data_IF_978314671239
#
_entry.id   IF_978314671239
#
_cell.length_a   1.000
_cell.length_b   1.000
_cell.length_c   1.000
_cell.angle_alpha   90.00
_cell.angle_beta   90.00
_cell.angle_gamma   90.00
#
_symmetry.space_group_name_H-M   'P 1'
#
loop_
_entity.id
_entity.type
_entity.pdbx_description
1 polymer ?
#
# COMPACT_ATOMS: atom_id res chain seq x y z
N UNK A 1 -4.91 18.48 9.81
CA UNK A 1 -5.24 17.36 9.02
C UNK A 1 -5.55 17.57 8.05
N UNK A 2 -5.13 16.70 7.06
CA UNK A 2 -5.04 16.40 5.49
C UNK A 2 -5.98 14.89 5.47
N UNK A 3 -7.02 14.63 4.75
CA UNK A 3 -7.85 13.54 4.67
C UNK A 3 -7.21 12.90 3.26
N UNK A 4 -6.90 11.72 3.15
CA UNK A 4 -6.80 11.52 1.78
C UNK A 4 -7.80 10.12 1.83
N UNK A 5 -8.52 9.90 1.35
CA UNK A 5 -9.93 8.49 1.59
C UNK A 5 -10.13 8.52 0.33
N UNK A 6 -10.48 6.91 -0.07
CA UNK A 6 -11.37 6.67 -1.11
C UNK A 6 -12.71 5.60 -1.20
N UNK A 7 -13.51 5.66 -0.04
CA UNK A 7 -14.90 5.54 0.34
C UNK A 7 -15.53 6.36 -0.27
N UNK A 8 -16.75 5.66 -0.57
CA UNK A 8 -18.45 6.87 -1.04
C UNK A 8 -18.20 7.94 0.07
N UNK A 9 -17.93 9.17 0.00
CA UNK A 9 -18.53 9.97 0.58
C UNK A 9 -19.36 9.99 0.94
N UNK A 10 -19.91 11.16 2.29
CA UNK A 10 -21.89 11.53 2.51
C UNK A 10 -21.53 12.85 1.69
N UNK A 11 -22.28 13.61 1.95
CA UNK A 11 -22.73 14.60 1.85
C UNK A 11 -22.06 15.53 2.64
N UNK A 12 -21.41 15.25 4.15
CA UNK A 12 -21.25 15.98 5.28
C UNK A 12 -19.30 15.16 5.05
N UNK A 13 -18.59 16.24 4.70
CA UNK A 13 -17.01 16.04 5.19
C UNK A 13 -16.31 16.56 6.43
N UNK A 14 -15.40 15.40 6.83
CA UNK A 14 -14.77 15.80 8.05
C UNK A 14 -14.15 17.21 7.99
N UNK A 15 -14.04 17.86 9.15
CA UNK A 15 -13.44 19.05 9.65
C UNK A 15 -12.05 18.66 9.82
N UNK A 16 -11.76 19.11 8.57
CA UNK A 16 -10.11 19.14 7.85
C UNK A 16 -9.77 20.01 7.06
N UNK A 17 -8.36 20.41 7.12
CA UNK A 17 -7.71 21.67 6.46
C UNK A 17 -8.22 20.64 4.83
N UNK A 18 -7.97 19.54 4.25
CA UNK A 18 -7.98 19.17 3.08
C UNK A 18 -8.69 18.17 2.81
N UNK A 19 -9.34 17.48 2.15
CA UNK A 19 -10.06 15.85 1.97
C UNK A 19 -10.32 15.89 0.55
N UNK A 20 -9.07 14.87 0.19
CA UNK A 20 -8.49 14.15 -1.30
C UNK A 20 -9.35 13.07 -1.53
N UNK A 21 -10.36 12.91 -2.11
CA UNK A 21 -11.33 11.74 -2.07
C UNK A 21 -11.98 11.99 -3.55
N UNK A 22 -11.62 10.63 -4.64
CA UNK A 22 -12.48 10.79 -5.75
C UNK A 22 -13.41 11.17 -5.62
N UNK A 23 -14.61 10.11 -4.65
CA UNK A 23 -15.61 9.97 -4.63
C UNK A 23 -16.07 10.67 -4.14
N UNK A 24 -16.07 12.01 -3.78
CA UNK A 24 -16.86 13.03 -2.77
C UNK A 24 -17.64 12.90 -3.83
N UNK A 25 -18.73 13.63 -3.76
CA UNK A 25 -20.10 14.25 -4.56
C UNK A 25 -19.90 15.55 -5.00
N UNK A 26 -18.77 16.26 -4.78
CA UNK A 26 -18.54 17.07 -5.98
C UNK A 26 -17.03 16.73 -7.02
N UNK A 27 -17.33 15.51 -6.85
CA UNK A 27 -15.74 15.05 -7.75
C UNK A 27 -16.26 14.57 -9.26
N UNK A 28 -15.84 14.17 -10.19
CA UNK A 28 -16.70 14.07 -11.28
C UNK A 28 -16.27 11.95 -11.34
N UNK A 29 -15.63 11.46 -10.14
CA UNK A 29 -15.70 10.25 -9.92
C UNK A 29 -14.84 9.50 -10.74
N UNK A 30 -13.86 10.51 -12.02
CA UNK A 30 -13.11 9.53 -13.06
C UNK A 30 -11.97 8.83 -12.10
N UNK A 31 -12.15 9.00 -10.94
CA UNK A 31 -10.63 8.01 -10.71
C UNK A 31 -11.33 7.10 -9.20
N UNK A 32 -12.49 7.12 -9.00
CA UNK A 32 -13.21 6.67 -7.94
C UNK A 32 -12.92 5.19 -7.59
N UNK A 33 -12.23 4.56 -8.95
CA UNK A 33 -11.67 3.02 -8.98
C UNK A 33 -10.71 3.12 -8.12
N UNK A 34 -9.56 3.68 -7.39
CA UNK A 34 -8.43 3.85 -6.75
C UNK A 34 -8.87 3.16 -5.56
N UNK A 35 -7.83 2.78 -5.03
CA UNK A 35 -7.33 2.74 -3.35
C UNK A 35 -6.91 3.88 -2.97
N UNK A 36 -7.02 4.04 -1.61
CA UNK A 36 -6.27 4.95 -0.76
C UNK A 36 -5.28 5.29 -0.94
N UNK A 37 -4.20 4.43 -1.55
CA UNK A 37 -2.69 3.81 -1.39
C UNK A 37 -2.35 4.69 -2.50
N UNK A 38 -3.11 4.44 -3.87
CA UNK A 38 -3.20 4.78 -4.83
C UNK A 38 -3.42 6.63 -5.17
N UNK A 39 -4.20 6.61 -4.71
CA UNK A 39 -5.12 8.00 -4.50
C UNK A 39 -3.34 8.98 -3.76
N UNK A 40 -3.32 8.62 -2.41
CA UNK A 40 -2.01 8.81 -1.77
C UNK A 40 -0.92 8.90 -3.24
N UNK A 41 -0.49 7.92 -3.42
CA UNK A 41 0.57 8.22 -4.38
C UNK A 41 0.49 8.77 -5.69
N UNK A 42 -0.69 9.10 -6.19
CA UNK A 42 -0.91 10.36 -7.03
C UNK A 42 -0.71 11.62 -6.62
N UNK A 43 -1.29 12.33 -4.91
CA UNK A 43 -1.20 13.03 -4.28
C UNK A 43 -0.04 13.58 -4.30
N UNK A 44 1.21 12.71 -3.87
CA UNK A 44 2.67 12.66 -3.62
C UNK A 44 3.21 12.94 -4.92
N UNK A 45 2.63 12.38 -6.11
CA UNK A 45 3.44 12.65 -7.48
C UNK A 45 3.04 14.25 -7.98
N UNK A 46 2.35 14.68 -7.76
CA UNK A 46 1.96 15.98 -7.85
C UNK A 46 2.60 17.42 -7.15
N UNK A 47 2.60 16.73 -6.02
CA UNK A 47 3.36 17.46 -5.16
C UNK A 47 5.32 17.56 -5.42
N UNK A 48 5.27 16.10 -5.43
CA UNK A 48 7.23 16.03 -6.15
C UNK A 48 7.01 16.83 -7.35
N UNK A 49 6.11 17.01 -8.39
CA UNK A 49 6.20 17.83 -9.52
C UNK A 49 5.92 19.18 -9.14
N UNK A 50 5.71 19.69 -8.42
CA UNK A 50 5.37 21.12 -7.78
C UNK A 50 6.75 21.93 -7.40
N UNK A 51 6.85 20.53 -6.10
CA UNK A 51 8.81 20.89 -5.90
C UNK A 51 9.38 20.86 -6.64
N UNK A 52 9.67 20.40 -7.57
CA UNK A 52 10.81 20.31 -8.44
C UNK A 52 10.30 21.65 -9.33
N UNK A 53 9.38 22.45 -10.11
CA UNK A 53 8.98 23.25 -10.59
C UNK A 53 9.65 24.15 -9.61
N UNK A 54 9.45 24.35 -8.10
CA UNK A 54 9.94 25.34 -7.70
C UNK A 54 11.56 25.79 -6.95
N UNK A 55 12.23 24.56 -7.69
CA UNK A 55 13.64 24.53 -7.34
C UNK A 55 13.70 23.95 -6.00
N UNK A 56 13.23 23.27 -5.43
CA UNK A 56 13.57 22.76 -4.29
C UNK A 56 14.36 21.61 -3.91
N UNK A 57 14.30 20.70 -4.83
CA UNK A 57 15.50 19.93 -5.08
C UNK A 57 17.13 20.37 -5.71
N UNK A 58 17.58 19.53 -5.55
CA UNK A 58 19.15 19.97 -5.68
C UNK A 58 20.15 18.88 -5.70
N UNK A 59 21.26 18.81 -6.29
CA UNK A 59 22.37 17.64 -6.33
C UNK A 59 22.55 16.97 -4.95
N UNK A 60 22.40 17.72 -3.98
CA UNK A 60 22.78 17.54 -2.21
C UNK A 60 21.54 17.08 -1.91
N UNK A 61 20.47 17.06 -1.89
CA UNK A 61 18.75 17.15 -1.30
C UNK A 61 18.35 16.45 -2.75
N UNK A 62 18.00 15.69 -3.40
CA UNK A 62 17.66 14.92 -4.44
C UNK A 62 16.29 14.65 -4.27
N UNK A 63 14.64 14.77 -5.60
CA UNK A 63 13.81 14.56 -5.14
C UNK A 63 14.00 12.69 -4.63
N UNK A 64 12.99 12.06 -4.52
CA UNK A 64 12.78 11.02 -3.71
C UNK A 64 12.32 9.75 -4.96
N UNK A 65 12.84 9.16 -4.91
CA UNK A 65 12.30 8.04 -6.38
C UNK A 65 11.09 7.55 -6.00
N UNK A 66 9.80 7.92 -6.26
CA UNK A 66 8.52 7.78 -6.19
C UNK A 66 8.72 6.01 -6.56
N UNK A 67 8.74 6.02 -7.93
CA UNK A 67 8.11 4.96 -8.59
C UNK A 67 9.03 3.67 -7.87
N UNK A 68 9.61 3.68 -7.11
CA UNK A 68 10.55 2.49 -6.36
C UNK A 68 9.38 1.78 -5.14
N UNK A 69 8.20 2.82 -5.20
CA UNK A 69 7.26 2.48 -3.91
C UNK A 69 6.05 1.83 -4.72
N UNK A 70 6.03 1.57 -5.77
CA UNK A 70 4.98 0.55 -6.63
C UNK A 70 4.45 -0.59 -6.30
N UNK A 71 5.49 -1.03 -5.69
CA UNK A 71 5.01 -2.33 -4.97
C UNK A 71 4.01 -2.72 -3.85
N UNK A 72 4.23 -1.08 -3.18
CA UNK A 72 3.42 -0.95 -1.89
C UNK A 72 1.95 -0.80 -2.54
N UNK A 73 1.78 0.00 -3.54
CA UNK A 73 0.63 0.66 -4.50
C UNK A 73 0.24 -0.44 -4.96
N UNK A 74 1.10 -1.76 -5.73
CA UNK A 74 0.64 -2.69 -6.14
C UNK A 74 -0.31 -3.56 -4.90
N UNK A 75 0.55 -3.93 -3.97
CA UNK A 75 -0.28 -4.85 -2.41
C UNK A 75 -1.44 -4.18 -2.18
N UNK A 76 -1.37 -2.65 -2.01
CA UNK A 76 -2.75 -2.27 -1.48
C UNK A 76 -3.95 -2.46 -2.19
N UNK A 77 -3.34 -2.00 -3.80
CA UNK A 77 -4.50 -2.47 -5.14
C UNK A 77 -5.49 -3.59 -4.72
N UNK A 78 -4.40 -4.22 -5.12
CA UNK A 78 -5.01 -6.20 -4.66
C UNK A 78 -5.58 -6.32 -3.53
N UNK A 79 -4.91 -6.06 -2.13
CA UNK A 79 -5.90 -6.33 -1.16
C UNK A 79 -6.91 -5.40 -0.79
N UNK A 80 -6.93 -4.34 -0.96
CA UNK A 80 -8.17 -3.70 -0.94
C UNK A 80 -9.42 -4.22 -2.08
N UNK A 81 -9.47 -5.17 -2.81
CA UNK A 81 -10.16 -5.56 -4.55
C UNK A 81 -10.37 -4.63 -4.96
N UNK A 82 -9.91 -3.57 -5.71
CA UNK A 82 -10.72 -2.77 -6.36
C UNK A 82 -10.61 -3.32 -7.68
N UNK A 83 -11.43 -2.77 -9.14
CA UNK A 83 -10.68 -2.99 -9.84
C UNK A 83 -9.64 -2.70 -10.92
N UNK A 84 -9.20 -3.77 -11.41
CA UNK A 84 -7.66 -4.08 -12.52
C UNK A 84 -8.19 -3.18 -13.59
N UNK A 85 -8.53 -1.61 -13.62
CA UNK A 85 -8.53 -0.96 -14.74
C UNK A 85 -7.78 0.01 -14.61
N UNK A 86 -7.80 0.72 -16.16
CA UNK A 86 -7.02 2.19 -15.97
C UNK A 86 -5.58 2.15 -15.42
N UNK A 87 -5.75 3.34 -14.09
CA UNK A 87 -4.00 3.34 -13.47
C UNK A 87 -4.05 1.83 -12.49
N UNK A 88 -5.24 1.72 -11.83
CA UNK A 88 -4.50 0.02 -11.09
C UNK A 88 -3.99 -0.71 -11.70
N UNK A 89 -4.45 -1.21 -13.08
CA UNK A 89 -3.85 -2.17 -13.95
C UNK A 89 -2.44 -1.55 -13.91
N UNK A 90 -2.51 -0.34 -14.51
CA UNK A 90 -0.92 -0.11 -14.46
C UNK A 90 -0.13 -0.32 -13.61
N UNK A 91 -0.02 0.48 -12.40
CA UNK A 91 0.28 0.52 -11.01
C UNK A 91 0.43 -0.97 -10.37
N UNK A 92 -0.27 -1.89 -10.71
CA UNK A 92 -0.16 -3.40 -10.13
C UNK A 92 0.80 -4.43 -11.15
N UNK A 93 0.81 -3.95 -13.10
CA UNK A 93 1.92 -4.26 -13.45
C UNK A 93 3.21 -3.79 -13.02
N UNK A 94 3.23 -2.38 -12.68
CA UNK A 94 4.48 -2.16 -12.93
C UNK A 94 5.43 -2.19 -11.54
N UNK A 95 4.24 -2.54 -10.08
CA UNK A 95 4.47 -2.67 -8.66
C UNK A 95 5.45 -4.16 -8.45
N UNK A 96 4.44 -5.49 -9.37
CA UNK A 96 5.17 -6.59 -9.83
C UNK A 96 6.66 -6.72 -10.02
N UNK A 97 6.83 -5.53 -10.73
CA UNK A 97 8.34 -5.77 -11.60
C UNK A 97 9.37 -5.01 -10.54
N UNK A 98 8.27 -4.19 -9.68
CA UNK A 98 9.72 -3.12 -8.17
C UNK A 98 10.03 -4.04 -7.60
N UNK A 99 8.78 -4.83 -7.00
CA UNK A 99 8.77 -6.36 -6.26
C UNK A 99 9.65 -7.23 -6.64
N UNK A 100 9.90 -7.24 -7.54
CA UNK A 100 10.36 -8.64 -8.31
C UNK A 100 11.92 -8.26 -7.71
N UNK A 101 12.59 -6.86 -7.67
CA UNK A 101 13.87 -6.22 -7.38
C UNK A 101 14.47 -6.31 -5.82
N UNK A 102 13.17 -6.94 -5.23
CA UNK A 102 13.31 -7.36 -3.44
C UNK A 102 14.06 -6.09 -2.94
N UNK A 103 13.63 -4.78 -2.83
CA UNK A 103 14.32 -4.24 -2.21
C UNK A 103 13.58 -3.75 -1.29
N UNK A 104 12.26 -3.67 -0.74
CA UNK A 104 11.46 -3.65 0.31
C UNK A 104 11.83 -4.50 1.27
N UNK A 105 12.29 -4.53 2.15
CA UNK A 105 12.97 -5.66 3.40
C UNK A 105 11.69 -5.97 4.18
N UNK A 106 10.34 -5.26 4.29
CA UNK A 106 9.33 -5.64 4.83
C UNK A 106 8.44 -6.84 3.47
N UNK A 107 8.41 -6.04 2.55
CA UNK A 107 7.69 -7.39 1.65
C UNK A 107 8.60 -8.35 1.00
N UNK A 108 9.85 -8.27 1.24
CA UNK A 108 10.76 -9.48 1.16
C UNK A 108 10.65 -10.80 2.32
N UNK A 109 10.84 -10.22 3.65
CA UNK A 109 10.42 -11.22 4.76
C UNK A 109 9.18 -11.68 4.74
N UNK A 110 7.92 -10.93 4.05
CA UNK A 110 6.56 -11.54 4.18
C UNK A 110 6.26 -12.34 3.10
N UNK A 111 7.29 -12.26 1.78
CA UNK A 111 6.99 -12.84 0.70
C UNK A 111 7.93 -14.38 1.44
N UNK A 112 9.52 -14.27 1.68
CA UNK A 112 10.22 -15.48 2.23
C UNK A 112 9.14 -16.21 3.14
N UNK A 113 8.50 -15.95 3.99
CA UNK A 113 7.93 -16.52 5.32
C UNK A 113 6.21 -17.21 4.73
N UNK A 114 5.91 -16.37 3.61
CA UNK A 114 4.54 -16.80 3.33
C UNK A 114 4.56 -17.71 1.84
N UNK A 115 6.11 -18.12 1.62
CA UNK A 115 6.43 -19.50 0.59
C UNK A 115 6.10 -18.91 -0.81
N UNK A 116 6.18 -17.34 -0.95
CA UNK A 116 6.76 -16.56 -2.44
C UNK A 116 7.94 -17.36 -3.10
N UNK A 117 8.21 -18.34 -3.26
CA UNK A 117 9.52 -18.99 -4.26
C UNK A 117 9.43 -18.01 -5.98
N UNK A 118 8.88 -17.51 -6.50
CA UNK A 118 8.24 -17.40 -7.66
C UNK A 118 8.52 -15.77 -8.34
N UNK A 119 8.29 -15.40 -9.18
CA UNK A 119 7.59 -14.09 -9.41
C UNK A 119 6.34 -13.33 -8.40
N UNK A 120 6.75 -12.25 -7.66
CA UNK A 120 5.34 -12.07 -7.30
C UNK A 120 4.03 -11.90 -8.82
N UNK A 121 3.23 -12.05 -7.91
CA UNK A 121 1.96 -11.89 -9.09
C UNK A 121 1.00 -11.65 -8.01
N UNK A 122 -0.79 -11.50 -8.82
CA UNK A 122 -1.67 -10.87 -8.68
C UNK A 122 -2.27 -11.90 -7.39
N UNK A 123 -2.14 -13.07 -7.32
CA UNK A 123 -2.42 -13.92 -6.05
C UNK A 123 -1.37 -14.62 -5.21
N UNK A 124 -0.07 -14.02 -5.22
CA UNK A 124 0.71 -13.75 -4.18
C UNK A 124 0.21 -12.84 -3.26
N UNK A 125 -0.04 -11.69 -4.00
CA UNK A 125 -0.44 -10.01 -3.07
C UNK A 125 -2.33 -10.54 -2.39
N UNK A 126 -2.93 -11.10 -2.80
CA UNK A 126 -4.07 -11.19 -2.75
C UNK A 126 -4.66 -12.01 -1.52
N UNK A 127 -3.74 -13.43 -1.75
CA UNK A 127 -3.98 -14.53 -1.19
C UNK A 127 -2.95 -15.24 -0.30
N UNK A 128 -1.90 -14.76 -0.28
CA UNK A 128 -0.53 -14.93 0.55
C UNK A 128 0.04 -13.88 1.39
N UNK A 129 -0.08 -12.26 0.91
CA UNK A 129 1.09 -11.71 1.39
C UNK A 129 -0.51 -10.60 2.00
N UNK A 130 -1.51 -10.08 1.51
CA UNK A 130 -2.54 -9.59 2.07
C UNK A 130 -3.41 -9.70 3.42
N UNK A 131 -3.40 -11.24 2.90
CA UNK A 131 -3.74 -11.84 4.31
C UNK A 131 -3.41 -11.61 5.81
N UNK A 132 -2.06 -11.66 6.02
CA UNK A 132 -1.06 -11.72 6.91
C UNK A 132 -1.20 -10.11 7.61
N UNK A 133 -0.84 -9.05 6.57
CA UNK A 133 -0.92 -7.83 7.03
C UNK A 133 -2.40 -7.79 7.14
N UNK A 134 -3.75 -7.96 6.81
CA UNK A 134 -4.90 -7.76 7.64
C UNK A 134 -5.00 -8.32 8.69
N UNK A 135 -4.70 -9.86 8.90
CA UNK A 135 -4.99 -10.53 10.43
C UNK A 135 -4.08 -9.60 11.34
N UNK A 136 -3.40 -8.46 11.45
CA UNK A 136 -3.15 -7.85 12.60
C UNK A 136 -3.89 -7.07 12.90
N UNK A 137 -5.01 -6.01 12.16
CA UNK A 137 -6.59 -5.48 12.16
C UNK A 137 -7.19 -6.16 12.65
N UNK A 138 -7.46 -7.01 12.08
CA UNK A 138 -8.23 -7.90 13.25
C UNK A 138 -8.24 -8.39 14.47
N UNK A 139 -6.81 -8.94 14.72
CA UNK A 139 -6.58 -9.51 16.03
C UNK A 139 -6.01 -8.12 16.97
N UNK A 140 -5.94 -6.84 16.93
CA UNK A 140 -5.98 -5.95 17.44
C UNK A 140 -4.50 -5.27 17.46
N UNK A 141 -3.57 -5.73 16.67
CA UNK A 141 -2.45 -4.76 16.36
C UNK A 141 -2.37 -4.27 14.98
N UNK A 142 -3.11 -3.45 14.55
CA UNK A 142 -3.10 -2.77 13.28
C UNK A 142 -1.68 -2.48 13.07
N UNK A 143 -1.43 -1.40 13.96
CA UNK A 143 0.05 -1.26 13.78
C UNK A 143 1.44 -1.87 13.16
N UNK A 144 1.01 -3.75 13.32
CA UNK A 144 2.36 -4.18 12.71
C UNK A 144 2.45 -4.33 11.51
N UNK A 145 1.60 -4.00 10.66
CA UNK A 145 1.64 -4.27 9.22
C UNK A 145 2.25 -3.21 8.90
N UNK A 146 1.95 -2.02 8.99
CA UNK A 146 2.86 -0.73 9.06
C UNK A 146 4.09 -0.71 9.60
N UNK A 147 4.53 -0.77 10.82
CA UNK A 147 6.16 -1.41 10.97
C UNK A 147 6.93 -2.62 10.02
N UNK A 148 6.27 -2.83 9.51
CA UNK A 148 6.37 -3.90 8.78
C UNK A 148 6.93 -3.47 7.25
N UNK A 149 5.98 -2.74 6.62
CA UNK A 149 6.32 -2.21 5.41
C UNK A 149 7.39 -1.03 5.43
N UNK A 150 7.52 -0.53 6.69
CA UNK A 150 8.40 0.44 6.96
C UNK A 150 9.73 0.26 7.79
N UNK A 151 9.91 -0.86 7.49
CA UNK A 151 11.66 -1.43 8.40
C UNK A 151 12.35 -1.60 7.23
N UNK A 152 13.23 -0.64 7.80
CA UNK A 152 14.96 -0.60 6.90
C UNK A 152 15.69 -1.60 7.61
N UNK A 153 15.30 -2.14 8.21
CA UNK A 153 16.13 -3.31 8.87
C UNK A 153 15.47 -4.65 8.40
N UNK A 154 16.82 -5.71 8.26
CA UNK A 154 16.60 -6.70 7.29
C UNK A 154 15.60 -7.92 8.98
N UNK A 155 16.45 -7.91 10.55
CA UNK A 155 16.04 -8.46 10.93
C UNK A 155 14.55 -7.95 12.02
N UNK A 156 14.39 -7.00 12.12
CA UNK A 156 13.25 -5.91 12.07
C UNK A 156 12.30 -6.64 11.33
N UNK A 157 12.55 -6.54 9.93
CA UNK A 157 11.28 -7.05 9.29
C UNK A 157 11.26 -8.37 9.42
N UNK A 158 12.22 -9.50 9.54
CA UNK A 158 11.96 -11.30 9.96
C UNK A 158 10.99 -11.01 11.06
N UNK A 159 11.25 -10.66 12.45
CA UNK A 159 10.36 -10.52 13.09
C UNK A 159 9.35 -10.11 13.47
N UNK A 160 8.68 -9.02 12.46
CA UNK A 160 7.71 -8.57 12.27
C UNK A 160 6.72 -9.08 11.32
N UNK A 161 7.35 -9.51 10.57
CA UNK A 161 6.63 -10.87 9.78
C UNK A 161 6.25 -12.00 9.63
N UNK A 162 7.58 -12.51 10.99
CA UNK A 162 6.79 -13.77 11.62
C UNK A 162 5.76 -13.67 12.60
N UNK A 163 5.76 -12.74 13.11
CA UNK A 163 4.45 -12.27 14.39
C UNK A 163 3.25 -12.26 13.38
N UNK A 164 3.26 -11.33 11.96
CA UNK A 164 1.95 -11.13 11.37
C UNK A 164 1.64 -13.00 10.43
N UNK A 165 2.85 -14.13 10.19
CA UNK A 165 2.22 -15.10 10.19
C UNK A 165 1.70 -16.04 10.80
N UNK A 166 2.10 -15.96 12.23
CA UNK A 166 1.39 -16.13 13.19
C UNK A 166 0.03 -15.92 13.41
N UNK A 167 -0.39 -14.80 13.63
CA UNK A 167 -1.70 -13.54 13.66
C UNK A 167 -2.41 -14.38 12.94
N UNK A 168 -2.08 -14.59 11.06
CA UNK A 168 -2.71 -15.16 10.26
C UNK A 168 -2.92 -16.81 10.34
N UNK A 169 -2.27 -17.35 11.27
CA UNK A 169 -2.54 -18.42 11.42
C UNK A 169 -3.57 -18.86 12.55
N UNK A 170 -3.46 -17.80 13.41
CA UNK A 170 -4.45 -18.16 14.49
C UNK A 170 -5.85 -17.23 14.23
N UNK A 171 -6.09 -16.53 13.17
CA UNK A 171 -7.10 -15.87 12.63
C UNK A 171 -7.99 -16.89 11.89
N UNK A 172 -6.99 -17.82 11.30
CA UNK A 172 -7.39 -18.80 10.52
C UNK A 172 -8.36 -20.29 11.50
N UNK A 173 -7.55 -20.37 12.24
CA UNK A 173 -8.29 -21.55 13.21
C UNK A 173 -9.60 -21.01 13.93
N UNK A 174 -9.73 -19.50 14.17
CA UNK A 174 -10.88 -19.06 14.53
C UNK A 174 -12.02 -18.95 13.51
N UNK A 175 -11.69 -18.99 11.82
CA UNK A 175 -12.72 -18.79 11.20
C UNK A 175 -13.08 -20.51 10.74
N UNK A 176 -12.24 -21.11 11.37
CA UNK A 176 -12.36 -22.89 11.27
C UNK A 176 -13.70 -23.55 11.99
N UNK A 177 -13.52 -22.53 13.24
CA UNK A 177 -13.87 -23.04 14.45
C UNK A 177 -15.75 -22.88 14.67
#
# INVERSE_FOLDING_TARGET
VIVIDHHIAGPELPKAHSVVNPNRLDEDGAYGYLCATSVVFVVIAGMLRTLRQRGYFSTTSPAPDLLSQLDLVALATVCDVVPLVGLNRAFVRQGLKVMAQRQHHGLVKLADIAGVNEAPNVYALGFLLGPRINAAGRLGASGLGVKLLAAEDPDTAAGLALQLDDMNTERRRIEES
#
